data_IF_955111093011
#
_entry.id   IF_955111093011
#
_cell.length_a   1.000
_cell.length_b   1.000
_cell.length_c   1.000
_cell.angle_alpha   90.00
_cell.angle_beta   90.00
_cell.angle_gamma   90.00
#
_symmetry.space_group_name_H-M   'P 1'
#
loop_
_entity.id
_entity.type
_entity.pdbx_description
1 polymer ?
#
# COMPACT_ATOMS: atom_id res chain seq x y z
N UNK A 1 6.02 4.38 27.98
CA UNK A 1 5.40 3.27 26.65
C UNK A 1 3.95 3.72 26.22
N UNK A 2 4.15 4.35 24.94
CA UNK A 2 2.65 4.90 24.25
C UNK A 2 2.02 3.61 23.68
N UNK A 3 0.96 2.84 24.36
CA UNK A 3 0.14 1.90 23.63
C UNK A 3 -0.72 2.39 22.70
N UNK A 4 -0.26 2.57 21.38
CA UNK A 4 -1.15 3.03 20.55
C UNK A 4 -2.13 1.84 19.62
N UNK A 5 -3.57 2.43 20.14
CA UNK A 5 -4.15 1.01 18.90
C UNK A 5 -4.63 2.04 18.51
N UNK A 6 -4.25 1.53 16.78
CA UNK A 6 -4.11 1.92 15.50
C UNK A 6 -5.58 1.28 15.36
N UNK A 7 -6.71 2.43 15.33
CA UNK A 7 -8.37 2.41 15.21
C UNK A 7 -7.82 2.19 13.65
N UNK A 8 -7.86 0.77 12.53
CA UNK A 8 -7.90 1.24 11.21
C UNK A 8 -9.23 1.64 11.17
N UNK A 9 -8.90 2.75 10.46
CA UNK A 9 -10.41 3.67 9.86
C UNK A 9 -11.14 3.05 9.00
N UNK A 10 -12.16 2.31 9.25
CA UNK A 10 -13.81 2.03 8.51
C UNK A 10 -14.17 3.31 7.98
N UNK A 11 -13.57 3.11 6.94
CA UNK A 11 -14.05 4.15 5.37
C UNK A 11 -14.81 3.17 4.61
N UNK A 12 -16.19 3.07 4.21
CA UNK A 12 -16.89 2.73 3.61
C UNK A 12 -16.83 1.05 3.01
N UNK A 13 -18.45 0.54 3.30
CA UNK A 13 -18.50 -0.69 2.81
C UNK A 13 -18.49 -0.91 0.81
N UNK A 14 -17.15 -0.78 0.93
CA UNK A 14 -16.83 -1.72 -0.36
C UNK A 14 -17.32 -3.25 -0.42
N UNK A 15 -18.38 -3.94 -0.96
CA UNK A 15 -18.18 -5.29 -0.98
C UNK A 15 -17.14 -5.78 -1.67
N UNK A 16 -16.10 -5.37 -2.13
CA UNK A 16 -15.16 -5.89 -2.69
C UNK A 16 -13.29 -6.17 -2.09
N UNK A 17 -13.75 -5.52 -1.07
CA UNK A 17 -12.19 -5.75 -0.28
C UNK A 17 -11.15 -4.54 -0.67
N UNK A 18 -9.92 -4.59 -0.22
CA UNK A 18 -9.28 -3.25 -0.30
C UNK A 18 -8.86 -2.82 -2.19
N UNK A 19 -8.79 -4.24 -2.30
CA UNK A 19 -8.55 -4.19 -3.90
C UNK A 19 -9.69 -3.61 -5.07
N UNK A 20 -10.66 -3.40 -4.30
CA UNK A 20 -12.37 -3.18 -4.81
C UNK A 20 -12.37 -1.65 -4.69
N UNK A 21 -12.13 -1.16 -3.21
CA UNK A 21 -12.10 0.13 -2.69
C UNK A 21 -11.37 0.90 -3.36
N UNK A 22 -9.85 0.41 -3.57
CA UNK A 22 -9.10 1.54 -4.29
C UNK A 22 -9.70 1.42 -5.70
N UNK A 23 -9.80 0.60 -6.23
CA UNK A 23 -10.21 0.77 -7.85
C UNK A 23 -11.98 1.44 -8.12
N UNK A 24 -12.98 1.22 -7.29
CA UNK A 24 -13.38 2.29 -7.16
C UNK A 24 -13.45 3.36 -6.74
N UNK A 25 -12.35 4.07 -6.02
CA UNK A 25 -11.39 5.28 -5.79
C UNK A 25 -10.62 5.65 -6.66
N UNK A 26 -10.53 5.24 -8.04
CA UNK A 26 -10.35 5.55 -9.02
C UNK A 26 -8.38 4.86 -9.41
N UNK A 27 -8.17 4.22 -8.74
CA UNK A 27 -6.90 3.55 -8.47
C UNK A 27 -6.68 2.35 -9.75
N UNK A 28 -6.33 2.58 -10.85
CA UNK A 28 -5.68 1.38 -11.41
C UNK A 28 -5.99 0.01 -10.89
N UNK A 29 -6.39 -1.00 -11.36
CA UNK A 29 -6.32 -2.50 -10.94
C UNK A 29 -5.08 -3.03 -10.84
N UNK A 30 -4.23 -2.95 -11.37
CA UNK A 30 -3.07 -3.43 -10.87
C UNK A 30 -2.25 -2.96 -10.08
N UNK A 31 -2.54 -1.85 -9.83
CA UNK A 31 -2.20 -1.14 -9.04
C UNK A 31 -2.34 -1.23 -7.46
N UNK A 32 -3.67 -1.16 -7.19
CA UNK A 32 -4.73 -1.56 -6.56
C UNK A 32 -4.14 -3.12 -5.63
N UNK A 33 -3.75 -3.99 -6.06
CA UNK A 33 -2.62 -5.40 -6.08
C UNK A 33 -1.66 -5.13 -5.53
N UNK A 34 -0.52 -3.94 -5.80
CA UNK A 34 0.60 -3.64 -5.64
C UNK A 34 0.39 -3.07 -4.00
N UNK A 35 -0.33 -1.74 -3.74
CA UNK A 35 -0.82 -1.25 -2.62
C UNK A 35 -2.03 -2.62 -1.55
N UNK A 36 -2.26 -3.19 -2.06
CA UNK A 36 -2.80 -4.13 -0.94
C UNK A 36 -1.82 -5.29 -0.61
N UNK A 37 -0.86 -5.99 -1.41
CA UNK A 37 0.06 -6.49 -1.22
C UNK A 37 1.37 -5.60 -0.08
N UNK A 38 1.55 -4.52 -0.35
CA UNK A 38 2.07 -3.38 0.54
C UNK A 38 1.37 -3.60 2.07
N UNK A 39 0.71 -3.08 2.26
CA UNK A 39 -0.23 -3.21 3.03
C UNK A 39 -0.35 -4.98 3.92
N UNK A 40 -0.71 -5.88 3.38
CA UNK A 40 -0.18 -7.49 3.60
C UNK A 40 1.12 -7.66 4.35
N UNK A 41 1.80 -7.23 4.02
CA UNK A 41 3.20 -7.27 4.09
C UNK A 41 4.16 -6.38 4.95
N UNK A 42 3.64 -5.97 5.92
CA UNK A 42 3.19 -4.71 6.92
C UNK A 42 3.45 -3.36 6.46
N UNK A 43 3.43 -2.74 5.20
CA UNK A 43 3.59 -1.33 5.04
C UNK A 43 1.82 -0.78 5.24
N UNK A 44 2.48 0.66 4.84
CA UNK A 44 1.17 1.56 5.65
C UNK A 44 0.68 2.34 4.39
N UNK A 45 -0.79 2.01 4.15
CA UNK A 45 -1.19 2.67 2.86
C UNK A 45 -1.77 4.11 3.41
N UNK A 46 -1.81 5.54 2.83
CA UNK A 46 -2.91 6.91 3.55
C UNK A 46 -3.22 7.30 1.82
N UNK A 47 -4.57 7.00 1.63
CA UNK A 47 -5.34 7.61 0.68
C UNK A 47 -6.41 9.13 1.52
N UNK A 48 -6.42 10.17 0.53
CA UNK A 48 -7.15 10.97 0.75
C UNK A 48 -8.65 11.47 -0.25
N UNK A 49 -9.31 11.55 -0.03
CA UNK A 49 -9.79 12.17 -1.43
C UNK A 49 -10.46 13.70 -0.60
N UNK A 50 -10.28 14.41 -1.22
CA UNK A 50 -10.29 16.51 -1.46
C UNK A 50 -10.92 17.17 -2.24
N UNK A 51 -11.34 17.90 -1.87
CA UNK A 51 -12.05 18.75 -3.24
C UNK A 51 -10.97 19.00 -4.11
N UNK A 52 -11.23 19.70 -5.62
CA UNK A 52 -10.45 19.84 -6.33
C UNK A 52 -9.32 20.97 -5.78
N UNK A 53 -9.63 22.08 -5.17
CA UNK A 53 -8.71 23.01 -4.67
C UNK A 53 -8.10 22.82 -3.81
N UNK A 54 -8.26 21.18 -2.90
CA UNK A 54 -6.88 21.14 -2.16
C UNK A 54 -6.27 19.89 -2.60
N UNK A 55 -6.29 19.62 -3.79
CA UNK A 55 -5.68 18.45 -4.46
C UNK A 55 -3.77 19.26 -4.51
N UNK A 56 -3.63 20.35 -4.71
CA UNK A 56 -2.09 20.32 -5.02
C UNK A 56 -1.42 20.56 -3.10
N UNK A 57 -2.35 20.93 -2.25
CA UNK A 57 -1.91 20.68 -0.60
C UNK A 57 -1.83 19.73 -0.23
N UNK A 58 -2.52 18.51 -0.47
CA UNK A 58 -3.02 17.17 -0.09
C UNK A 58 -1.53 16.31 -0.95
N UNK A 59 -1.16 16.45 -2.10
CA UNK A 59 0.62 16.51 -3.16
C UNK A 59 1.28 16.73 -2.40
N UNK A 60 1.25 17.85 -1.63
CA UNK A 60 2.42 18.61 -1.17
C UNK A 60 2.70 17.53 0.25
N UNK A 61 1.73 17.90 0.73
CA UNK A 61 1.95 17.32 2.61
C UNK A 61 2.18 15.72 2.25
N UNK A 62 1.76 14.62 1.28
CA UNK A 62 2.23 13.19 1.56
C UNK A 62 3.16 13.07 0.55
N UNK A 63 3.72 14.40 -0.07
CA UNK A 63 5.32 14.37 -0.37
C UNK A 63 6.29 14.62 0.23
N UNK A 64 5.69 15.11 1.00
CA UNK A 64 6.99 15.64 2.25
C UNK A 64 7.52 14.21 2.93
N UNK A 65 6.80 12.90 2.86
CA UNK A 65 6.94 11.76 3.22
C UNK A 65 7.83 10.91 2.30
N UNK A 66 8.60 10.09 3.05
CA UNK A 66 8.65 9.10 2.05
C UNK A 66 7.96 7.92 1.15
N UNK A 67 7.76 8.40 -0.51
CA UNK A 67 6.91 7.52 -0.51
C UNK A 67 7.32 6.42 -1.44
N UNK A 68 6.41 5.35 -1.56
CA UNK A 68 7.08 4.19 -1.92
C UNK A 68 6.75 4.46 -3.82
N UNK A 69 8.26 4.37 -4.54
CA UNK A 69 7.74 4.05 -6.10
C UNK A 69 6.95 3.11 -6.54
N UNK A 70 5.95 2.91 -7.17
CA UNK A 70 4.98 1.72 -7.05
C UNK A 70 5.79 1.28 -8.39
N UNK A 71 6.35 1.25 -9.20
CA UNK A 71 6.77 0.86 -10.45
C UNK A 71 7.81 -0.26 -10.03
N UNK A 72 9.05 0.89 -9.25
CA UNK A 72 9.50 -0.15 -8.27
C UNK A 72 9.43 -1.11 -7.41
N UNK A 73 8.78 -1.14 -6.75
CA UNK A 73 7.71 -1.82 -5.95
C UNK A 73 7.04 -2.89 -6.42
N UNK A 74 6.58 -3.14 -7.46
CA UNK A 74 5.81 -4.24 -8.04
C UNK A 74 6.72 -5.05 -8.62
N UNK A 75 7.88 -4.47 -9.28
CA UNK A 75 9.08 -5.34 -9.81
C UNK A 75 9.91 -6.39 -8.66
N UNK A 76 9.87 -5.45 -7.72
CA UNK A 76 10.67 -6.19 -6.24
C UNK A 76 9.65 -7.41 -6.00
N UNK A 77 8.25 -7.35 -5.99
CA UNK A 77 7.35 -8.70 -6.08
C UNK A 77 7.70 -9.11 -6.59
N UNK A 78 7.20 -8.99 -8.41
CA UNK A 78 7.45 -9.97 -9.30
C UNK A 78 8.85 -11.13 -9.08
N UNK A 79 9.95 -10.34 -8.86
CA UNK A 79 11.06 -10.97 -8.74
C UNK A 79 10.85 -11.93 -7.58
N UNK A 80 10.40 -11.84 -6.96
CA UNK A 80 10.02 -12.89 -5.30
C UNK A 80 8.73 -13.79 -5.80
N UNK A 81 8.55 -13.41 -7.38
CA UNK A 81 7.12 -14.65 -7.42
C UNK A 81 5.64 -14.43 -7.18
N UNK A 82 5.60 -13.37 -7.04
CA UNK A 82 4.15 -12.73 -6.94
C UNK A 82 3.91 -12.27 -8.12
N UNK A 83 2.27 -12.49 -8.05
CA UNK A 83 1.61 -12.88 -9.25
C UNK A 83 0.09 -11.22 -9.30
N UNK A 84 -0.08 -11.27 -7.97
CA UNK A 84 -1.44 -10.02 -7.58
C UNK A 84 -1.40 -10.55 -6.03
N UNK A 85 -2.19 -9.18 -5.39
CA UNK A 85 -2.61 -9.45 -4.14
C UNK A 85 -3.57 -10.68 -3.61
N UNK A 86 -3.43 -11.51 -3.04
CA UNK A 86 -4.53 -12.56 -2.56
C UNK A 86 -4.63 -12.61 -1.53
N UNK A 87 -6.38 -12.32 -0.92
CA UNK A 87 -7.20 -11.97 0.65
C UNK A 87 -7.01 -13.00 1.08
N UNK A 88 -7.56 -14.30 0.35
CA UNK A 88 -7.11 -15.51 1.15
C UNK A 88 -5.42 -16.30 1.41
N UNK A 89 -4.31 -15.32 1.55
CA UNK A 89 -3.36 -15.82 1.67
C UNK A 89 -3.14 -15.34 3.33
N UNK A 90 -2.50 -16.62 3.94
CA UNK A 90 -2.30 -16.29 5.52
C UNK A 90 -1.26 -15.02 5.69
N UNK A 91 -1.25 -15.34 7.05
CA UNK A 91 0.14 -14.18 7.44
C UNK A 91 1.45 -14.77 6.46
N UNK A 92 1.51 -12.87 6.05
CA UNK A 92 2.91 -12.72 5.25
C UNK A 92 3.88 -13.12 5.79
N UNK A 93 5.26 -14.35 5.78
CA UNK A 93 6.09 -14.18 5.85
C UNK A 93 7.13 -14.58 5.25
N UNK A 94 8.02 -13.25 5.29
CA UNK A 94 9.42 -12.49 4.28
C UNK A 94 10.40 -13.38 4.04
N UNK A 95 10.41 -14.24 3.27
CA UNK A 95 11.94 -15.08 2.92
C UNK A 95 12.82 -14.23 2.83
N UNK A 96 14.02 -14.42 2.48
CA UNK A 96 15.41 -13.97 2.41
C UNK A 96 15.70 -12.90 1.60
N UNK A 97 14.95 -12.80 0.41
CA UNK A 97 14.69 -11.78 -0.75
C UNK A 97 14.03 -11.07 -0.62
N UNK A 98 12.91 -11.14 0.29
CA UNK A 98 12.10 -9.94 0.74
C UNK A 98 12.93 -9.29 2.05
N UNK A 99 13.41 -9.57 2.62
CA UNK A 99 14.28 -8.94 3.42
C UNK A 99 15.31 -8.23 2.76
N UNK A 100 16.27 -8.38 1.75
CA UNK A 100 16.82 -7.38 1.34
C UNK A 100 16.14 -6.45 1.09
N UNK A 101 15.50 -6.85 -0.27
CA UNK A 101 14.79 -5.60 -0.98
C UNK A 101 14.22 -4.76 0.25
N UNK A 102 13.58 -5.06 1.23
CA UNK A 102 12.86 -4.11 2.15
C UNK A 102 13.67 -3.20 2.69
N UNK A 103 15.51 -3.82 3.26
CA UNK A 103 16.21 -3.20 3.55
C UNK A 103 16.90 -1.57 2.76
N UNK A 104 16.99 -2.38 1.40
CA UNK A 104 17.52 -1.68 0.39
C UNK A 104 16.58 -0.31 -0.46
N UNK A 105 15.18 -0.10 0.22
CA UNK A 105 13.71 0.37 -0.10
C UNK A 105 13.71 1.25 0.81
N UNK A 106 14.17 1.12 2.14
CA UNK A 106 14.46 2.16 3.07
C UNK A 106 15.02 3.00 3.66
N UNK A 107 16.33 2.90 2.78
CA UNK A 107 17.88 3.38 2.49
C UNK A 107 17.90 4.78 2.54
N UNK A 108 18.68 5.93 3.86
CA UNK A 108 17.88 7.14 3.31
C UNK A 108 18.79 8.06 2.00
#
# INVERSE_FOLDING_TARGET
TATGVVAGAVAGGAVGGIVGALTESGVPENDAHVYAEGVRRGGTLVTARVDDELIANAEEILGQSRSVDLAERRRAYEAGGWTGFDANAGEYIPDETDRDSARTINRP
#
